data_IF_358589277539
#
_entry.id   IF_358589277539
#
_cell.length_a   1.000
_cell.length_b   1.000
_cell.length_c   1.000
_cell.angle_alpha   90.00
_cell.angle_beta   90.00
_cell.angle_gamma   90.00
#
_symmetry.space_group_name_H-M   'P 1'
#
loop_
_entity.id
_entity.type
_entity.pdbx_description
1 polymer ?
#
# COMPACT_ATOMS: atom_id res chain seq x y z
N UNK A 1 -0.88 14.02 -41.18
CA UNK A 1 -2.28 14.20 -39.92
C UNK A 1 -0.78 13.42 -39.33
N UNK A 2 -0.95 12.21 -38.76
CA UNK A 2 -0.07 11.60 -37.65
C UNK A 2 1.03 12.18 -37.34
N UNK A 3 2.37 12.45 -38.29
CA UNK A 3 3.54 12.93 -38.25
C UNK A 3 3.56 14.13 -37.96
N UNK A 4 2.60 14.91 -38.28
CA UNK A 4 2.74 16.45 -37.96
C UNK A 4 2.33 16.87 -36.66
N UNK A 5 1.29 16.22 -36.50
CA UNK A 5 1.64 16.74 -34.78
C UNK A 5 2.53 15.90 -33.61
N UNK A 6 2.80 14.38 -34.06
CA UNK A 6 4.18 14.17 -33.27
C UNK A 6 5.19 14.93 -33.04
N UNK A 7 5.55 16.36 -34.66
CA UNK A 7 6.71 16.54 -34.71
C UNK A 7 6.70 17.95 -33.09
N UNK A 8 5.26 18.54 -33.25
CA UNK A 8 4.74 19.74 -32.95
C UNK A 8 5.20 19.07 -31.25
N UNK A 9 4.37 18.12 -30.46
CA UNK A 9 4.43 17.43 -29.66
C UNK A 9 5.61 17.36 -28.77
N UNK A 10 6.76 16.87 -29.78
CA UNK A 10 8.37 16.73 -29.18
C UNK A 10 9.15 17.94 -29.13
N UNK A 11 8.54 19.04 -30.62
CA UNK A 11 9.52 20.29 -30.65
C UNK A 11 10.09 20.99 -29.76
N UNK A 12 9.42 20.79 -28.09
CA UNK A 12 9.70 21.67 -26.73
C UNK A 12 11.34 20.52 -26.39
N UNK A 13 11.45 19.43 -26.64
CA UNK A 13 12.41 18.50 -25.90
C UNK A 13 13.65 18.88 -27.04
N UNK A 14 13.16 18.93 -27.98
CA UNK A 14 14.81 18.82 -29.14
C UNK A 14 14.58 20.49 -29.10
N UNK A 15 14.15 21.44 -28.79
CA UNK A 15 14.89 22.68 -29.23
C UNK A 15 15.65 23.06 -27.53
N UNK A 16 15.29 22.46 -26.73
CA UNK A 16 15.68 23.00 -25.23
C UNK A 16 17.26 21.91 -25.21
N UNK A 17 17.72 22.92 -24.61
CA UNK A 17 18.82 22.34 -23.82
C UNK A 17 19.08 21.39 -23.09
N UNK A 18 18.91 20.18 -22.90
CA UNK A 18 18.89 19.12 -21.87
C UNK A 18 20.35 18.96 -20.61
N UNK A 19 20.00 19.23 -19.46
CA UNK A 19 21.52 19.27 -18.81
C UNK A 19 21.17 18.52 -17.52
N UNK A 20 20.39 17.81 -16.93
CA UNK A 20 19.82 17.50 -15.92
C UNK A 20 20.30 16.33 -15.43
N UNK A 21 20.57 15.80 -13.80
CA UNK A 21 21.06 14.35 -13.59
C UNK A 21 19.93 12.47 -13.83
N UNK A 22 19.11 13.03 -14.01
CA UNK A 22 17.91 11.58 -13.98
C UNK A 22 17.99 11.12 -15.51
N UNK A 23 18.19 12.29 -16.49
CA UNK A 23 18.26 12.15 -18.08
C UNK A 23 16.29 11.91 -18.52
N UNK A 24 15.87 11.74 -18.26
CA UNK A 24 14.37 11.43 -18.32
C UNK A 24 13.53 12.49 -18.63
N UNK A 25 12.96 13.30 -19.16
CA UNK A 25 12.45 13.92 -19.90
C UNK A 25 11.04 14.46 -20.46
N UNK A 26 9.89 14.47 -20.31
CA UNK A 26 8.68 14.58 -20.56
C UNK A 26 8.21 15.68 -21.06
N UNK A 27 7.10 15.74 -22.28
CA UNK A 27 6.40 16.79 -22.63
C UNK A 27 5.37 16.75 -21.83
N UNK A 28 4.66 17.73 -21.77
CA UNK A 28 3.10 18.26 -21.13
C UNK A 28 2.00 16.94 -20.95
N UNK A 29 2.12 16.52 -22.98
CA UNK A 29 1.40 15.46 -22.81
C UNK A 29 1.65 13.85 -22.29
N UNK A 30 2.97 13.88 -22.32
CA UNK A 30 3.98 12.73 -21.83
C UNK A 30 3.45 12.65 -20.23
N UNK A 31 4.05 13.48 -19.52
CA UNK A 31 3.36 14.23 -17.89
C UNK A 31 2.17 13.69 -17.82
N UNK A 32 0.66 14.00 -18.33
CA UNK A 32 -0.30 14.20 -18.35
C UNK A 32 -0.30 12.29 -18.34
N UNK A 33 -0.09 11.90 -19.23
CA UNK A 33 -0.11 10.55 -19.78
C UNK A 33 0.21 9.22 -18.57
N UNK A 34 1.59 9.74 -18.25
CA UNK A 34 2.22 9.31 -16.51
C UNK A 34 1.44 9.88 -15.58
N UNK A 35 0.84 11.00 -15.31
CA UNK A 35 0.03 11.69 -14.17
C UNK A 35 -1.20 10.33 -14.37
N UNK A 36 -1.77 10.64 -15.03
CA UNK A 36 -3.28 9.18 -15.42
C UNK A 36 -2.65 7.69 -15.12
N UNK A 37 -1.95 7.46 -15.81
CA UNK A 37 -1.33 5.86 -15.47
C UNK A 37 -0.95 5.58 -14.14
N UNK A 38 -1.22 6.87 -13.13
CA UNK A 38 -0.23 6.53 -11.95
C UNK A 38 0.71 6.16 -11.64
N UNK A 39 1.94 6.46 -12.38
CA UNK A 39 2.94 6.14 -12.62
C UNK A 39 3.81 6.83 -11.33
N UNK A 40 5.12 5.92 -10.87
CA UNK A 40 5.15 5.74 -9.23
C UNK A 40 5.92 6.78 -9.56
N UNK A 41 6.42 8.34 -9.57
CA UNK A 41 7.68 8.81 -9.76
C UNK A 41 7.48 10.30 -9.36
N UNK A 42 8.18 10.74 -8.59
CA UNK A 42 7.77 12.46 -8.75
C UNK A 42 8.49 13.05 -9.55
N UNK A 43 7.72 14.23 -10.45
CA UNK A 43 8.00 14.85 -11.12
C UNK A 43 8.33 16.27 -10.77
N UNK A 44 9.16 17.25 -11.91
CA UNK A 44 9.46 18.90 -11.15
C UNK A 44 9.08 19.04 -12.24
N UNK A 45 8.90 20.60 -12.50
CA UNK A 45 8.44 21.30 -13.71
C UNK A 45 10.13 21.72 -13.93
N UNK A 46 10.75 21.13 -15.30
CA UNK A 46 12.43 21.75 -15.73
C UNK A 46 12.48 22.78 -16.51
N UNK A 47 11.70 23.14 -17.21
CA UNK A 47 11.29 24.70 -18.36
C UNK A 47 9.78 25.00 -18.21
N UNK A 48 9.41 26.20 -17.88
CA UNK A 48 8.51 26.84 -18.24
C UNK A 48 8.80 27.74 -19.57
N UNK A 49 7.63 27.55 -20.73
CA UNK A 49 7.44 28.08 -21.62
C UNK A 49 6.98 29.19 -21.53
N UNK A 50 7.46 30.45 -21.86
CA UNK A 50 6.29 31.82 -21.56
C UNK A 50 5.19 31.50 -23.12
N UNK A 51 3.74 31.86 -22.54
CA UNK A 51 2.90 32.08 -23.62
C UNK A 51 3.00 31.37 -24.82
N UNK A 52 2.91 30.47 -25.63
CA UNK A 52 2.93 30.32 -27.32
C UNK A 52 1.71 31.30 -28.25
N UNK A 53 1.88 32.22 -28.85
CA UNK A 53 0.86 33.00 -29.38
C UNK A 53 -0.58 31.87 -29.49
N UNK A 54 -0.27 30.95 -30.30
CA UNK A 54 -1.48 29.63 -30.36
C UNK A 54 -2.11 28.85 -29.26
N UNK A 55 -2.05 29.57 -27.68
CA UNK A 55 -2.53 29.10 -27.07
C UNK A 55 -1.83 27.63 -26.06
N UNK A 56 -0.80 26.91 -26.88
CA UNK A 56 -0.15 25.59 -26.18
C UNK A 56 0.72 26.12 -25.19
N UNK A 57 0.42 25.51 -24.38
CA UNK A 57 1.55 24.93 -23.10
C UNK A 57 2.49 23.83 -23.43
N UNK A 58 3.25 24.10 -23.45
CA UNK A 58 4.81 23.46 -24.19
C UNK A 58 5.96 23.29 -22.99
N UNK A 59 5.73 22.84 -21.49
CA UNK A 59 6.34 22.83 -20.59
C UNK A 59 6.90 21.21 -20.58
N UNK A 60 8.48 21.23 -20.15
CA UNK A 60 9.33 20.27 -19.88
C UNK A 60 9.03 20.17 -18.89
N UNK A 61 8.61 18.72 -18.37
CA UNK A 61 8.77 17.91 -17.33
C UNK A 61 9.78 16.88 -17.07
N UNK A 62 10.34 16.68 -15.74
CA UNK A 62 11.74 15.57 -15.25
C UNK A 62 10.90 14.65 -14.34
N UNK A 63 11.78 14.08 -14.57
CA UNK A 63 11.48 12.31 -13.22
C UNK A 63 12.55 13.73 -12.39
N UNK A 64 12.03 13.57 -11.01
CA UNK A 64 12.72 13.65 -10.25
C UNK A 64 13.40 12.83 -9.25
N UNK A 65 12.55 11.73 -8.89
CA UNK A 65 12.86 10.78 -8.09
C UNK A 65 12.02 9.55 -8.46
N UNK A 66 12.58 8.18 -8.08
CA UNK A 66 11.50 7.22 -8.62
C UNK A 66 11.16 6.49 -7.17
N UNK A 67 9.60 6.12 -7.03
CA UNK A 67 9.51 5.67 -5.93
C UNK A 67 9.38 3.90 -5.46
N UNK A 68 10.99 3.87 -5.83
CA UNK A 68 11.53 2.44 -5.96
C UNK A 68 11.14 1.61 -4.74
N UNK A 69 10.69 1.95 -3.53
CA UNK A 69 10.14 1.06 -2.41
C UNK A 69 8.28 0.66 -2.84
N UNK A 70 8.12 -0.36 -2.79
CA UNK A 70 7.12 -1.36 -3.31
C UNK A 70 6.36 -1.00 -4.57
N UNK A 71 7.05 -0.11 -5.63
CA UNK A 71 6.46 -0.11 -6.82
C UNK A 71 7.27 -0.90 -7.71
N UNK A 72 8.71 -0.51 -7.90
CA UNK A 72 9.15 -1.18 -8.62
C UNK A 72 10.20 -2.60 -8.28
N UNK A 73 10.39 -3.76 -9.53
CA UNK A 73 10.72 -4.55 -8.59
C UNK A 73 12.00 -4.24 -8.00
N UNK A 74 13.21 -5.29 -7.08
CA UNK A 74 14.46 -5.15 -6.91
C UNK A 74 15.51 -5.54 -8.04
N UNK A 75 16.74 -4.92 -7.87
CA UNK A 75 17.88 -4.80 -8.79
C UNK A 75 18.56 -6.29 -8.73
N UNK A 76 18.32 -7.16 -9.79
CA UNK A 76 18.64 -9.05 -9.08
C UNK A 76 20.06 -8.96 -9.12
N UNK A 77 20.84 -8.01 -8.69
CA UNK A 77 22.43 -8.56 -8.64
C UNK A 77 22.24 -8.24 -7.19
N UNK A 78 21.66 -6.51 -6.62
CA UNK A 78 21.36 -6.97 -4.79
C UNK A 78 20.79 -7.97 -4.32
N UNK A 79 19.86 -9.18 -4.82
CA UNK A 79 19.91 -10.05 -4.15
C UNK A 79 20.74 -11.26 -4.26
N UNK A 80 21.50 -11.00 -4.41
CA UNK A 80 22.74 -12.23 -4.62
C UNK A 80 23.23 -12.34 -3.08
N UNK A 81 24.13 -13.77 -2.73
CA UNK A 81 24.37 -13.72 -1.35
C UNK A 81 26.01 -12.44 -1.14
N UNK A 82 26.52 -12.39 -2.45
CA UNK A 82 27.91 -11.71 -2.49
C UNK A 82 27.44 -10.01 -2.05
N UNK A 83 26.29 -9.75 -2.91
CA UNK A 83 25.52 -8.52 -2.29
C UNK A 83 25.05 -7.77 -1.38
N UNK A 84 24.52 -8.83 -0.16
CA UNK A 84 23.65 -8.55 0.79
C UNK A 84 22.75 -10.28 1.47
N UNK A 85 23.40 -10.17 3.30
CA UNK A 85 22.95 -11.40 3.69
C UNK A 85 21.56 -11.53 3.41
N UNK A 86 21.08 -12.62 3.39
CA UNK A 86 19.59 -13.40 2.47
C UNK A 86 18.53 -13.31 4.00
N UNK A 87 19.21 -13.85 5.00
CA UNK A 87 18.74 -14.08 6.05
C UNK A 87 19.09 -13.72 7.33
N UNK A 88 18.50 -13.24 8.26
CA UNK A 88 18.41 -12.77 9.32
C UNK A 88 19.64 -14.21 10.60
N UNK A 89 18.54 -15.29 9.87
CA UNK A 89 19.18 -16.86 10.34
C UNK A 89 21.06 -17.31 9.94
N UNK A 90 21.13 -16.32 8.63
CA UNK A 90 22.73 -17.00 8.57
C UNK A 90 23.74 -16.39 8.86
N UNK A 91 24.49 -17.12 8.95
CA UNK A 91 26.08 -16.67 9.79
C UNK A 91 26.86 -15.74 9.26
N UNK A 92 26.37 -15.48 8.14
CA UNK A 92 27.44 -13.92 7.68
C UNK A 92 26.40 -12.99 7.86
N UNK A 93 25.62 -12.77 8.10
CA UNK A 93 24.82 -12.19 8.97
C UNK A 93 25.29 -10.83 9.81
N UNK A 94 25.46 -11.73 10.82
CA UNK A 94 26.19 -11.20 12.23
C UNK A 94 27.56 -10.66 11.41
N UNK A 95 27.97 -10.73 10.79
CA UNK A 95 29.34 -10.35 9.97
C UNK A 95 29.11 -8.68 9.77
N UNK A 96 28.14 -8.94 8.26
CA UNK A 96 27.13 -7.72 7.83
C UNK A 96 26.60 -6.98 8.66
N UNK A 97 26.40 -7.04 9.59
CA UNK A 97 25.48 -6.29 10.33
C UNK A 97 26.86 -5.54 11.39
N UNK A 98 27.94 -5.83 11.90
CA UNK A 98 28.98 -5.42 12.44
C UNK A 98 29.99 -4.42 11.61
N UNK A 99 30.21 -4.99 10.01
CA UNK A 99 30.28 -3.96 9.47
C UNK A 99 29.90 -2.96 8.55
N UNK A 100 28.40 -3.10 9.03
CA UNK A 100 27.83 -1.85 8.73
C UNK A 100 27.63 -0.87 10.23
N UNK A 101 26.87 -1.56 10.98
CA UNK A 101 26.98 -0.13 12.28
C UNK A 101 28.80 0.28 12.74
N UNK A 102 29.56 -0.50 12.84
CA UNK A 102 30.90 -0.22 13.14
C UNK A 102 32.21 -0.48 11.78
N UNK A 103 31.83 0.61 10.49
CA UNK A 103 33.19 0.37 9.21
C UNK A 103 34.33 0.50 10.11
N UNK A 104 34.31 1.53 10.87
CA UNK A 104 36.42 1.98 11.49
C UNK A 104 36.79 0.51 12.17
N UNK A 105 35.62 -0.20 13.08
CA UNK A 105 36.25 -1.47 13.55
C UNK A 105 36.39 -2.67 12.35
N UNK A 106 35.45 -2.89 11.63
CA UNK A 106 35.41 -3.60 10.33
C UNK A 106 35.63 -3.42 9.12
N UNK A 107 36.57 -2.62 8.46
CA UNK A 107 36.59 -2.59 7.14
C UNK A 107 36.82 -3.27 6.16
N UNK A 108 36.89 -4.54 6.43
CA UNK A 108 37.11 -5.08 5.35
C UNK A 108 35.89 -6.34 5.50
N UNK A 109 34.66 -6.01 5.12
CA UNK A 109 33.26 -6.71 4.02
C UNK A 109 33.21 -7.34 3.27
N UNK A 110 33.00 -8.67 3.61
CA UNK A 110 33.08 -9.38 2.51
C UNK A 110 31.76 -9.12 1.06
N UNK A 111 31.07 -8.36 1.73
CA UNK A 111 29.88 -7.79 1.20
C UNK A 111 30.28 -6.64 0.17
N UNK A 112 29.77 -6.51 -1.23
CA UNK A 112 30.11 -5.82 -2.27
C UNK A 112 28.90 -4.24 -2.20
N UNK A 113 27.40 -4.76 -1.55
CA UNK A 113 27.40 -3.57 -1.55
C UNK A 113 27.72 -2.59 0.08
N UNK A 114 28.46 -3.20 0.66
CA UNK A 114 29.04 -2.50 1.80
C UNK A 114 30.34 -1.91 1.47
N UNK A 115 30.92 -2.19 0.04
CA UNK A 115 31.74 -1.47 -0.23
C UNK A 115 31.95 -0.59 -1.52
N UNK A 116 30.32 -0.84 -2.18
CA UNK A 116 29.72 0.43 -3.21
C UNK A 116 29.15 1.18 -1.80
N UNK A 117 28.97 1.19 -1.06
CA UNK A 117 28.01 2.39 0.06
C UNK A 117 29.37 3.18 0.35
N UNK A 118 30.16 2.51 0.80
CA UNK A 118 31.83 3.57 0.87
C UNK A 118 32.59 4.50 -0.59
N UNK A 119 32.02 3.37 -1.51
CA UNK A 119 33.00 4.00 -2.77
C UNK A 119 31.98 5.45 -3.07
N UNK A 120 30.66 4.56 -3.25
CA UNK A 120 29.52 6.03 -3.83
C UNK A 120 28.46 6.78 -2.82
N UNK A 121 28.97 7.52 -1.21
CA UNK A 121 28.15 7.48 -0.62
C UNK A 121 27.18 8.81 -0.42
N UNK A 122 27.40 9.51 -1.99
CA UNK A 122 26.18 10.54 -2.26
C UNK A 122 25.51 9.71 -3.37
N UNK A 123 25.66 8.53 -3.89
CA UNK A 123 24.27 8.03 -4.65
C UNK A 123 23.32 7.66 -3.99
N UNK A 124 22.53 8.22 -3.51
CA UNK A 124 20.59 8.49 -3.43
C UNK A 124 19.99 6.98 -3.89
N UNK A 125 19.81 6.83 -5.04
CA UNK A 125 19.59 5.59 -5.85
C UNK A 125 20.44 4.36 -5.15
N UNK A 126 21.56 4.27 -5.22
CA UNK A 126 22.04 3.22 -4.86
C UNK A 126 21.76 2.83 -3.49
N UNK A 127 21.62 3.72 -2.49
CA UNK A 127 21.51 3.47 -0.94
C UNK A 127 20.17 3.09 -0.61
N UNK A 128 19.25 3.95 -1.39
CA UNK A 128 17.86 3.30 -1.35
C UNK A 128 17.20 2.23 -1.73
N UNK A 129 18.37 1.44 -3.12
CA UNK A 129 18.01 0.12 -3.53
C UNK A 129 18.49 -1.10 -2.88
N UNK A 130 19.70 -0.26 -2.10
CA UNK A 130 20.32 -1.68 -0.65
C UNK A 130 19.00 -1.64 0.03
N UNK A 131 18.50 -0.40 0.82
CA UNK A 131 17.60 -0.41 1.70
C UNK A 131 16.51 -1.30 1.33
N UNK A 132 15.75 -1.22 -0.13
CA UNK A 132 14.75 -1.68 -0.24
C UNK A 132 14.80 -3.34 -0.01
N UNK A 133 16.04 -3.42 -0.32
CA UNK A 133 16.13 -5.25 -0.85
C UNK A 133 16.31 -5.73 1.03
N UNK A 134 17.10 -5.07 2.08
CA UNK A 134 16.99 -5.45 3.17
C UNK A 134 15.46 -5.08 3.96
N UNK A 135 15.21 -3.80 3.66
CA UNK A 135 13.82 -3.82 4.04
C UNK A 135 12.58 -4.68 3.80
N UNK A 136 12.80 -5.30 2.74
CA UNK A 136 11.96 -6.44 2.10
C UNK A 136 12.58 -7.95 2.34
N UNK A 137 13.53 -8.14 3.24
CA UNK A 137 14.08 -9.37 4.06
C UNK A 137 14.27 -8.86 5.04
N UNK A 138 13.09 -7.89 5.38
CA UNK A 138 12.75 -8.01 6.85
C UNK A 138 14.00 -7.60 7.93
N UNK A 139 15.34 -7.01 7.21
CA UNK A 139 16.45 -6.55 8.24
C UNK A 139 16.54 -4.82 8.39
N UNK A 140 15.36 -4.43 8.75
CA UNK A 140 14.72 -2.99 9.40
C UNK A 140 15.47 -2.43 9.66
N UNK A 141 16.22 -2.92 10.74
CA UNK A 141 17.18 -1.85 11.23
C UNK A 141 18.51 -1.56 10.85
N UNK A 142 18.96 -2.55 10.03
CA UNK A 142 20.22 -2.49 8.35
C UNK A 142 19.30 -1.39 7.47
N UNK A 143 18.39 -1.51 7.09
CA UNK A 143 18.09 -0.48 5.90
C UNK A 143 17.78 0.53 6.43
N UNK A 144 17.43 1.27 7.88
CA UNK A 144 17.59 2.23 8.06
C UNK A 144 18.93 2.49 8.75
N UNK A 145 19.93 1.86 8.90
CA UNK A 145 20.92 2.55 8.99
C UNK A 145 22.12 2.88 7.54
N UNK A 146 21.51 2.45 6.47
CA UNK A 146 21.89 2.93 5.33
C UNK A 146 20.86 3.96 4.73
N UNK A 147 19.98 4.11 4.99
CA UNK A 147 19.21 5.45 4.95
C UNK A 147 19.72 6.68 5.96
N UNK A 148 20.53 5.87 7.20
CA UNK A 148 21.19 7.02 8.17
C UNK A 148 21.93 7.76 7.40
N UNK A 149 22.85 7.03 6.53
CA UNK A 149 24.25 7.56 5.53
C UNK A 149 23.70 8.47 4.60
N UNK A 150 22.68 8.12 3.51
CA UNK A 150 21.88 8.85 2.88
C UNK A 150 21.25 10.34 3.41
N UNK A 151 20.89 10.44 4.63
CA UNK A 151 20.34 11.65 5.33
C UNK A 151 21.28 12.52 6.15
N UNK A 152 22.54 12.00 6.53
CA UNK A 152 23.43 13.00 6.98
C UNK A 152 23.83 13.82 6.07
N UNK A 153 24.28 12.86 4.14
CA UNK A 153 24.72 14.20 2.81
C UNK A 153 23.37 15.53 2.71
N UNK A 154 22.08 14.09 2.39
CA UNK A 154 21.07 14.88 1.87
C UNK A 154 19.42 14.11 3.12
N UNK A 155 19.81 15.64 4.27
CA UNK A 155 18.37 15.41 5.04
C UNK A 155 17.05 15.67 4.47
N UNK A 156 17.08 16.56 3.44
CA UNK A 156 15.23 16.61 2.98
C UNK A 156 15.29 15.28 1.56
N UNK A 157 15.83 14.46 1.78
CA UNK A 157 15.75 13.17 0.76
C UNK A 157 14.18 12.85 1.13
N UNK A 158 13.22 12.85 0.06
CA UNK A 158 11.76 12.52 0.10
C UNK A 158 11.58 11.02 0.31
N UNK A 159 12.47 10.10 -0.69
CA UNK A 159 12.39 8.96 -0.92
C UNK A 159 12.86 8.02 0.49
N UNK A 160 13.96 8.14 0.54
CA UNK A 160 14.54 8.36 1.96
C UNK A 160 14.31 8.41 3.31
N UNK A 161 12.98 9.56 3.45
CA UNK A 161 12.39 10.32 4.68
C UNK A 161 11.14 9.13 4.83
N UNK A 162 10.50 9.09 3.71
CA UNK A 162 9.20 8.03 3.89
C UNK A 162 9.40 6.81 3.67
N UNK A 163 10.84 5.92 3.44
CA UNK A 163 11.30 4.40 3.77
C UNK A 163 11.66 4.16 4.76
N UNK A 164 12.29 5.23 5.68
CA UNK A 164 12.06 5.33 6.80
C UNK A 164 10.93 5.72 7.89
N UNK A 165 10.18 6.42 7.78
CA UNK A 165 8.75 6.06 7.80
C UNK A 165 8.27 4.99 7.87
N UNK A 166 8.30 4.63 7.28
CA UNK A 166 7.41 3.04 6.73
C UNK A 166 8.70 1.91 7.62
N UNK A 167 9.77 2.28 7.56
CA UNK A 167 10.18 1.04 8.45
C UNK A 167 10.40 1.32 9.91
N UNK A 168 10.04 2.37 10.44
CA UNK A 168 9.62 2.46 12.01
C UNK A 168 8.15 2.14 11.94
N UNK A 169 7.24 2.09 11.29
CA UNK A 169 6.00 1.66 11.31
C UNK A 169 6.00 0.10 11.65
N UNK A 170 7.32 -0.70 10.40
CA UNK A 170 7.18 -2.08 10.21
C UNK A 170 7.82 -2.46 11.91
N UNK A 171 8.77 -1.77 12.46
CA UNK A 171 9.08 -1.92 13.65
C UNK A 171 7.74 -2.10 14.96
N UNK A 172 7.43 -1.35 14.71
CA UNK A 172 6.46 -1.26 15.44
C UNK A 172 5.05 -2.14 15.47
N UNK A 173 4.21 -2.41 14.11
CA UNK A 173 3.54 -3.41 13.94
C UNK A 173 4.68 -4.92 14.53
N UNK A 174 5.76 -5.26 14.46
CA UNK A 174 6.13 -6.31 14.99
C UNK A 174 6.43 -6.43 16.44
N UNK A 175 6.01 -5.12 17.73
CA UNK A 175 6.30 -5.36 19.03
C UNK A 175 4.98 -5.94 19.24
N UNK A 176 5.25 -6.87 20.53
CA UNK A 176 4.39 -7.12 21.44
C UNK A 176 4.13 -6.40 22.56
N UNK A 177 4.94 -5.67 23.18
CA UNK A 177 4.46 -4.96 23.56
C UNK A 177 4.32 -3.32 23.12
N UNK A 178 2.96 -2.52 24.13
CA UNK A 178 2.21 -1.69 23.65
C UNK A 178 3.46 -0.42 23.35
N UNK A 179 3.74 -0.21 24.73
CA UNK A 179 4.77 1.12 24.92
C UNK A 179 5.99 0.92 23.60
N UNK A 180 6.69 0.17 23.37
CA UNK A 180 7.94 -0.23 22.51
C UNK A 180 6.54 0.14 21.20
N UNK A 181 5.75 -0.75 20.80
CA UNK A 181 4.98 -0.34 19.70
C UNK A 181 4.34 1.24 19.35
N UNK A 182 4.36 2.24 20.71
CA UNK A 182 3.66 3.15 20.45
C UNK A 182 5.23 4.57 20.75
N UNK A 183 6.06 4.13 20.84
CA UNK A 183 7.39 4.77 20.51
C UNK A 183 8.06 4.54 19.17
N UNK A 184 7.87 3.36 18.32
CA UNK A 184 7.86 3.27 16.59
C UNK A 184 7.29 4.27 15.64
N UNK A 185 5.67 3.85 16.24
CA UNK A 185 4.70 5.21 15.59
C UNK A 185 4.96 6.27 15.94
N UNK A 186 5.55 6.32 16.96
CA UNK A 186 5.90 8.04 17.33
C UNK A 186 7.21 7.99 16.44
N UNK A 187 8.25 7.58 16.56
CA UNK A 187 9.36 7.92 15.32
C UNK A 187 8.89 7.90 13.53
N UNK A 188 8.27 7.00 13.47
CA UNK A 188 7.30 7.27 12.28
C UNK A 188 6.42 8.69 11.91
N UNK A 189 5.72 8.92 12.56
CA UNK A 189 4.70 9.96 12.93
C UNK A 189 5.25 11.11 12.33
N UNK A 190 6.81 11.71 12.61
CA UNK A 190 7.53 12.59 13.31
C UNK A 190 8.41 12.29 11.51
N UNK A 191 9.07 11.25 11.02
CA UNK A 191 9.35 11.17 9.79
C UNK A 191 8.29 11.63 8.74
N UNK A 192 7.12 11.15 8.92
CA UNK A 192 6.04 11.54 8.28
C UNK A 192 5.17 13.27 8.35
N UNK A 193 5.34 13.84 9.25
CA UNK A 193 5.48 15.37 9.73
C UNK A 193 6.56 15.93 9.14
N UNK A 194 7.13 16.20 9.04
CA UNK A 194 8.46 16.22 8.15
C UNK A 194 8.60 16.44 6.80
N UNK A 195 7.92 15.05 6.33
CA UNK A 195 8.01 15.11 4.87
C UNK A 195 6.70 15.79 4.28
N UNK A 196 5.52 15.74 4.93
CA UNK A 196 4.34 16.11 4.52
C UNK A 196 4.82 18.19 4.66
N UNK A 197 5.75 18.27 5.72
CA UNK A 197 6.08 19.85 5.75
C UNK A 197 6.61 20.23 5.13
N UNK A 198 7.39 19.21 3.99
CA UNK A 198 7.64 19.98 3.04
C UNK A 198 7.11 20.41 1.73
N UNK A 199 7.63 21.37 1.00
CA UNK A 199 6.93 22.34 0.03
C UNK A 199 6.02 21.45 -0.93
N UNK A 200 4.71 21.45 -1.45
CA UNK A 200 3.98 20.35 -2.35
C UNK A 200 4.18 18.86 -2.51
N UNK A 201 3.59 18.41 -0.76
CA UNK A 201 3.96 16.99 -0.70
C UNK A 201 2.46 16.17 -2.06
N UNK A 202 3.65 14.97 -2.52
CA UNK A 202 2.38 14.06 -3.65
C UNK A 202 1.53 13.66 -2.74
N UNK A 203 1.00 13.18 -4.07
CA UNK A 203 -0.20 12.17 -3.25
C UNK A 203 0.50 10.84 -2.86
N UNK A 204 1.48 9.93 -3.32
CA UNK A 204 1.86 9.10 -2.40
C UNK A 204 1.97 9.17 -1.38
N UNK A 205 3.11 10.57 -0.70
CA UNK A 205 3.60 10.80 0.55
C UNK A 205 2.39 10.74 1.58
N UNK A 206 0.91 11.52 1.29
CA UNK A 206 0.13 11.03 2.08
C UNK A 206 -0.60 10.38 2.43
N UNK A 207 -1.04 9.07 0.91
CA UNK A 207 -1.19 8.34 0.90
C UNK A 207 -0.63 6.55 2.37
N UNK A 208 0.97 7.29 2.06
CA UNK A 208 1.76 6.31 3.04
C UNK A 208 1.34 6.93 4.29
N UNK A 209 1.47 7.88 4.55
CA UNK A 209 1.42 8.77 5.99
C UNK A 209 -0.18 8.49 6.36
N UNK A 210 -1.08 8.23 5.92
CA UNK A 210 -2.14 7.85 6.36
C UNK A 210 -2.54 6.90 6.08
N UNK A 211 -2.01 5.55 5.64
CA UNK A 211 -1.59 4.33 6.17
C UNK A 211 -1.20 4.16 7.43
N UNK A 212 0.06 4.84 7.84
CA UNK A 212 0.98 4.67 8.95
C UNK A 212 -0.62 4.98 10.12
N UNK A 213 -1.13 5.91 10.39
CA UNK A 213 -2.07 6.28 11.24
C UNK A 213 -3.16 5.28 11.00
N UNK A 214 -3.52 4.51 10.17
CA UNK A 214 -4.89 3.61 10.23
C UNK A 214 -3.91 2.12 10.80
N UNK A 215 -2.76 2.01 10.03
CA UNK A 215 -2.22 0.86 11.06
C UNK A 215 -1.88 1.09 12.40
N UNK A 216 -1.78 2.41 13.12
CA UNK A 216 -1.56 2.35 14.50
C UNK A 216 -3.05 1.76 14.89
N UNK A 217 -4.11 3.17 14.55
CA UNK A 217 -5.49 2.08 15.18
C UNK A 217 -5.59 0.90 14.81
N UNK A 218 -5.29 -0.14 13.78
CA UNK A 218 -5.25 -1.58 13.81
C UNK A 218 -4.24 -2.25 14.95
N UNK A 219 -3.40 -1.90 15.14
CA UNK A 219 -2.67 -2.35 16.26
C UNK A 219 -3.62 -1.99 17.64
N UNK A 220 -3.95 -0.97 17.93
CA UNK A 220 -4.50 -0.57 18.91
C UNK A 220 -5.95 -1.68 19.48
N UNK A 221 -6.44 -1.62 18.00
CA UNK A 221 -8.08 -2.40 18.14
C UNK A 221 -6.80 -3.99 18.95
N UNK A 222 -5.76 -4.54 18.39
CA UNK A 222 -5.11 -5.85 18.42
C UNK A 222 -4.89 -5.88 19.72
N UNK A 223 -4.18 -4.39 20.47
CA UNK A 223 -4.17 -4.45 22.18
C UNK A 223 -4.88 -4.78 22.70
N UNK A 224 -6.47 -3.81 22.26
CA UNK A 224 -7.75 -3.59 23.17
C UNK A 224 -8.23 -5.05 23.63
N UNK A 225 -8.09 -6.07 22.00
CA UNK A 225 -8.93 -7.16 22.18
C UNK A 225 -8.14 -8.56 22.79
N UNK A 226 -6.58 -7.73 23.41
CA UNK A 226 -5.49 -8.95 23.85
C UNK A 226 -6.19 -8.83 25.54
N UNK A 227 -6.65 -7.75 26.02
CA UNK A 227 -7.07 -8.11 27.59
C UNK A 227 -6.26 -7.93 28.36
N UNK A 228 -4.87 -7.22 28.32
CA UNK A 228 -3.99 -7.12 29.24
C UNK A 228 -3.38 -5.82 29.80
N UNK A 229 -5.04 -4.84 29.22
CA UNK A 229 -4.53 -3.37 28.95
C UNK A 229 -5.76 -2.65 30.24
N UNK A 230 -5.93 -3.31 31.38
CA UNK A 230 -6.89 -3.03 32.00
C UNK A 230 -6.72 -1.23 32.59
N UNK A 231 -5.82 -0.70 33.02
CA UNK A 231 -5.35 0.30 33.41
C UNK A 231 -5.48 1.14 32.04
N UNK A 232 -4.73 1.26 31.08
CA UNK A 232 -4.48 2.52 30.21
C UNK A 232 -5.58 2.20 28.89
N UNK A 233 -6.86 1.15 29.17
CA UNK A 233 -7.55 0.98 27.97
C UNK A 233 -8.15 2.46 27.21
N UNK A 234 -8.63 3.20 27.97
CA UNK A 234 -9.00 4.58 27.78
C UNK A 234 -8.47 5.41 26.66
N UNK A 235 -6.91 5.49 27.36
CA UNK A 235 -6.23 5.86 26.84
C UNK A 235 -5.76 5.61 25.42
N UNK A 236 -5.84 3.84 25.46
CA UNK A 236 -5.44 3.61 24.19
C UNK A 236 -6.54 3.36 22.83
N UNK A 237 -7.72 3.43 23.64
CA UNK A 237 -9.08 3.59 22.63
C UNK A 237 -9.40 4.92 21.93
N UNK A 238 -9.08 5.96 22.93
CA UNK A 238 -9.10 7.16 22.59
C UNK A 238 -8.09 7.66 21.46
N UNK A 239 -7.05 7.11 21.43
CA UNK A 239 -5.58 7.32 20.91
C UNK A 239 -5.99 6.54 18.90
N UNK A 240 -6.19 5.47 19.08
CA UNK A 240 -7.13 4.30 18.34
C UNK A 240 -8.22 5.24 17.42
N UNK A 241 -9.23 5.95 18.32
CA UNK A 241 -10.34 6.52 17.64
C UNK A 241 -9.29 7.99 16.52
N UNK A 242 -8.29 8.61 17.63
CA UNK A 242 -7.59 10.08 16.73
C UNK A 242 -6.84 9.20 15.72
N UNK A 243 -5.66 8.11 15.87
CA UNK A 243 -5.82 7.65 14.78
C UNK A 243 -6.77 7.38 13.08
N UNK A 244 -7.62 6.59 13.76
CA UNK A 244 -8.54 6.87 12.46
C UNK A 244 -9.08 8.11 11.73
N UNK A 245 -9.48 9.05 12.96
CA UNK A 245 -9.64 10.76 12.04
C UNK A 245 -8.54 11.06 11.61
N UNK A 246 -7.43 10.72 12.10
CA UNK A 246 -6.27 11.51 11.26
C UNK A 246 -5.94 10.50 10.03
N UNK A 247 -5.76 9.60 10.05
CA UNK A 247 -5.92 8.74 8.73
C UNK A 247 -6.59 8.93 7.44
N UNK A 248 -8.07 9.22 7.50
CA UNK A 248 -9.45 9.83 7.10
C UNK A 248 -8.81 11.22 6.77
N UNK A 249 -8.76 12.00 7.49
CA UNK A 249 -7.72 13.45 7.14
C UNK A 249 -6.88 13.87 6.35
N UNK A 250 -5.88 12.59 6.11
CA UNK A 250 -4.81 12.26 5.30
C UNK A 250 -5.04 12.08 4.13
N UNK A 251 -6.23 10.80 3.76
CA UNK A 251 -6.53 10.29 2.91
C UNK A 251 -7.07 11.14 1.77
N UNK A 252 -8.10 11.83 2.08
CA UNK A 252 -8.67 13.20 1.74
C UNK A 252 -7.64 14.48 0.99
N UNK A 253 -6.61 14.16 2.26
CA UNK A 253 -5.67 15.21 1.38
C UNK A 253 -4.94 14.72 0.31
N UNK A 254 -4.92 13.20 0.11
CA UNK A 254 -4.12 12.82 -0.80
C UNK A 254 -4.76 12.83 -2.13
N UNK A 255 -6.34 12.43 -1.95
CA UNK A 255 -7.39 12.50 -3.37
C UNK A 255 -7.10 14.02 -3.70
N UNK A 256 -6.85 14.98 -2.60
CA UNK A 256 -6.82 16.68 -3.11
C UNK A 256 -5.86 16.42 -4.09
N UNK A 257 -4.92 16.29 -3.76
CA UNK A 257 -3.45 16.33 -4.16
C UNK A 257 -3.28 15.69 -5.90
N UNK A 258 -4.15 14.19 -6.02
CA UNK A 258 -4.26 13.47 -6.58
C UNK A 258 -4.61 14.16 -8.13
N UNK A 259 -3.87 14.38 -9.22
CA UNK A 259 -4.84 14.72 -10.60
C UNK A 259 -5.72 14.54 -10.78
N UNK A 260 -6.50 13.20 -10.26
CA UNK A 260 -8.11 12.74 -11.06
C UNK A 260 -8.74 13.07 -10.10
N UNK A 261 -8.32 13.48 -8.87
CA UNK A 261 -9.15 13.02 -7.56
C UNK A 261 -9.42 11.88 -6.88
N UNK A 262 -8.92 10.80 -7.87
CA UNK A 262 -9.15 9.66 -7.64
C UNK A 262 -7.89 8.51 -7.34
N UNK A 263 -7.60 9.05 -6.39
CA UNK A 263 -5.89 7.82 -6.32
C UNK A 263 -6.64 6.57 -5.47
N UNK A 264 -6.28 5.32 -6.41
CA UNK A 264 -7.23 4.26 -5.93
C UNK A 264 -6.80 3.88 -5.01
N UNK A 265 -5.38 3.61 -4.28
CA UNK A 265 -5.05 3.26 -3.33
C UNK A 265 -5.60 4.27 -2.08
N UNK A 266 -5.85 5.44 -1.87
CA UNK A 266 -6.55 6.60 -0.93
C UNK A 266 -7.83 6.47 -1.29
N UNK A 267 -8.16 6.01 -1.95
CA UNK A 267 -9.63 5.48 -1.75
C UNK A 267 -10.06 4.40 -1.03
N UNK A 268 -9.49 3.23 -1.76
CA UNK A 268 -9.52 2.02 -0.98
C UNK A 268 -9.27 1.75 0.31
N UNK A 269 -8.62 2.45 0.71
CA UNK A 269 -8.07 2.52 2.15
C UNK A 269 -9.04 3.57 3.27
N UNK A 270 -9.53 4.60 2.67
CA UNK A 270 -10.38 5.11 3.34
C UNK A 270 -11.71 4.79 3.12
N UNK A 271 -12.01 3.88 2.70
CA UNK A 271 -13.10 2.77 2.91
C UNK A 271 -13.03 1.83 4.18
N UNK A 272 -11.86 1.43 4.26
CA UNK A 272 -11.80 0.62 5.49
C UNK A 272 -11.95 1.76 6.58
N UNK A 273 -10.74 2.83 6.69
CA UNK A 273 -10.79 4.23 7.98
C UNK A 273 -12.27 4.11 8.17
N UNK A 274 -13.36 4.64 7.02
CA UNK A 274 -15.11 4.56 7.03
C UNK A 274 -15.40 3.51 8.08
N UNK A 275 -15.33 2.67 7.54
CA UNK A 275 -16.01 1.08 8.13
C UNK A 275 -16.01 1.23 9.58
N UNK A 276 -14.14 1.27 10.45
CA UNK A 276 -13.68 1.37 11.32
C UNK A 276 -14.28 2.18 12.26
N UNK A 277 -14.21 3.43 11.52
CA UNK A 277 -15.09 4.40 12.53
C UNK A 277 -16.01 4.13 12.49
N UNK A 278 -17.05 3.41 11.84
CA UNK A 278 -18.79 3.89 12.21
C UNK A 278 -18.65 2.19 13.11
N UNK A 279 -17.81 1.10 12.61
CA UNK A 279 -18.43 -0.07 13.52
C UNK A 279 -17.37 0.39 14.96
N UNK A 280 -16.46 0.49 15.33
CA UNK A 280 -16.16 0.14 16.41
C UNK A 280 -16.66 2.01 17.39
N UNK A 281 -17.47 2.99 16.47
CA UNK A 281 -18.29 3.73 17.15
C UNK A 281 -19.74 3.08 17.76
N UNK A 282 -20.13 2.18 16.78
CA UNK A 282 -21.54 1.87 17.23
C UNK A 282 -21.66 0.61 18.12
N UNK A 283 -20.73 -0.30 18.56
CA UNK A 283 -20.29 -1.02 19.77
C UNK A 283 -19.04 -1.31 20.18
N UNK A 284 -19.09 -0.51 21.43
CA UNK A 284 -17.61 -0.37 22.03
C UNK A 284 -17.17 -1.99 22.42
N UNK A 285 -17.95 -2.83 22.46
CA UNK A 285 -18.19 -4.03 23.14
C UNK A 285 -17.26 -5.09 22.27
N UNK A 286 -16.93 -4.53 21.22
CA UNK A 286 -16.07 -4.89 19.63
C UNK A 286 -14.87 -5.01 20.30
N UNK A 287 -14.32 -4.33 21.21
CA UNK A 287 -12.88 -3.57 21.77
C UNK A 287 -12.50 -4.56 22.83
N UNK A 288 -13.77 -5.28 23.18
CA UNK A 288 -13.49 -6.27 24.81
C UNK A 288 -12.51 -7.30 24.39
N UNK A 289 -11.99 -7.98 25.14
CA UNK A 289 -11.19 -9.02 25.49
C UNK A 289 -11.52 -10.49 24.14
N UNK A 290 -10.97 -10.81 23.78
CA UNK A 290 -11.37 -11.62 22.54
C UNK A 290 -11.92 -12.80 22.91
N UNK A 291 -12.30 -13.17 24.26
CA UNK A 291 -13.15 -14.60 24.38
C UNK A 291 -14.55 -14.76 23.57
N UNK A 292 -14.04 -15.50 22.54
CA UNK A 292 -14.93 -15.73 21.38
C UNK A 292 -15.59 -15.04 20.52
N UNK A 293 -15.64 -14.35 20.52
CA UNK A 293 -16.32 -13.45 19.43
C UNK A 293 -15.14 -13.07 17.91
N UNK A 294 -15.39 -13.78 16.71
CA UNK A 294 -15.16 -13.10 16.04
C UNK A 294 -15.64 -11.75 15.43
N UNK A 295 -14.82 -11.01 14.74
CA UNK A 295 -15.42 -9.45 14.63
C UNK A 295 -16.11 -9.93 13.21
N UNK A 296 -17.26 -9.17 13.81
CA UNK A 296 -18.43 -9.62 12.24
C UNK A 296 -19.57 -8.05 11.98
N UNK A 297 -19.40 -7.74 10.72
CA UNK A 297 -20.41 -6.94 10.50
C UNK A 297 -21.93 -7.06 10.46
N UNK A 298 -22.27 -6.65 11.81
CA UNK A 298 -23.69 -7.19 11.99
C UNK A 298 -24.64 -6.08 10.98
N UNK A 299 -23.97 -5.50 11.32
CA UNK A 299 -25.15 -3.54 10.58
C UNK A 299 -24.74 -2.85 9.24
N UNK A 300 -24.51 -4.12 8.63
CA UNK A 300 -24.21 -4.01 7.45
C UNK A 300 -23.15 -2.50 6.73
N UNK A 301 -22.27 -2.27 7.83
CA UNK A 301 -21.49 -0.81 8.08
C UNK A 301 -20.59 -1.26 6.86
N UNK A 302 -19.93 -2.18 6.03
CA UNK A 302 -19.49 -1.98 4.86
C UNK A 302 -20.27 -2.17 4.07
N UNK A 303 -21.22 -2.69 3.58
CA UNK A 303 -22.15 -2.62 2.56
C UNK A 303 -22.37 -0.84 2.54
N UNK A 304 -22.88 -0.90 3.55
CA UNK A 304 -23.55 0.83 3.53
C UNK A 304 -22.50 2.02 3.11
N UNK A 305 -21.23 1.87 3.52
CA UNK A 305 -19.78 2.75 3.31
C UNK A 305 -19.42 2.43 2.26
N UNK A 306 -19.26 1.43 1.41
CA UNK A 306 -19.35 1.03 0.47
C UNK A 306 -20.00 2.01 -0.59
N UNK A 307 -21.56 1.63 -0.67
CA UNK A 307 -22.50 2.71 -1.96
C UNK A 307 -22.46 3.80 -1.54
N UNK A 308 -22.18 3.92 -0.31
CA UNK A 308 -22.10 6.10 -0.37
C UNK A 308 -20.33 6.71 -0.71
N UNK A 309 -20.06 5.63 -0.39
CA UNK A 309 -18.28 5.87 -1.56
C UNK A 309 -18.53 6.30 -2.67
N UNK A 310 -18.89 4.68 -3.16
CA UNK A 310 -19.25 4.92 -4.87
C UNK A 310 -20.11 5.81 -5.30
N UNK A 311 -21.37 6.24 -4.57
CA UNK A 311 -21.85 7.14 -5.11
C UNK A 311 -21.77 8.36 -5.52
N UNK A 312 -20.61 8.88 -4.37
CA UNK A 312 -19.48 10.41 -4.17
C UNK A 312 -19.11 10.29 -4.94
N UNK A 313 -17.60 9.12 -5.40
CA UNK A 313 -17.17 9.17 -6.46
C UNK A 313 -17.80 9.27 -7.56
N UNK A 314 -19.04 9.17 -7.94
CA UNK A 314 -19.68 8.74 -9.36
C UNK A 314 -19.37 7.28 -9.90
N UNK A 315 -19.16 6.23 -9.44
CA UNK A 315 -19.41 4.93 -9.79
C UNK A 315 -20.69 4.13 -9.69
N UNK A 316 -21.33 4.56 -8.56
CA UNK A 316 -22.99 4.61 -8.66
C UNK A 316 -23.73 5.78 -8.81
N UNK A 317 -25.38 5.48 -9.60
CA UNK A 317 -25.78 6.75 -10.10
C UNK A 317 -27.08 6.21 -8.86
N UNK A 318 -27.06 7.88 -8.52
CA UNK A 318 -28.12 8.41 -7.70
C UNK A 318 -29.77 7.99 -7.85
N UNK A 319 -30.11 7.67 -9.14
CA UNK A 319 -31.19 7.20 -9.39
C UNK A 319 -31.62 5.68 -9.39
N UNK A 320 -31.08 4.88 -8.73
CA UNK A 320 -30.75 3.62 -8.50
C UNK A 320 -31.81 2.93 -6.98
N UNK A 321 -31.56 3.93 -5.95
CA UNK A 321 -31.99 3.77 -4.71
C UNK A 321 -33.46 3.76 -4.32
N UNK A 322 -34.34 3.49 -4.69
CA UNK A 322 -35.77 3.63 -4.45
C UNK A 322 -36.16 2.33 -3.34
N UNK A 323 -35.43 1.46 -3.01
CA UNK A 323 -35.78 0.37 -2.01
C UNK A 323 -33.97 -0.05 -1.04
N UNK A 324 -33.33 0.87 -1.36
CA UNK A 324 -31.81 0.63 -0.74
C UNK A 324 -31.05 -0.36 -1.48
N UNK A 325 -31.89 -1.45 -2.41
CA UNK A 325 -30.73 -2.25 -3.59
C UNK A 325 -30.55 -1.78 -4.52
N UNK A 326 -29.86 -2.10 -5.30
CA UNK A 326 -29.18 -1.53 -6.39
C UNK A 326 -29.41 -2.22 -7.84
N UNK A 327 -29.92 -1.75 -8.73
CA UNK A 327 -30.26 -2.11 -9.97
C UNK A 327 -29.22 -3.30 -10.79
N UNK A 328 -29.56 -4.34 -11.29
CA UNK A 328 -28.75 -4.80 -12.00
C UNK A 328 -27.63 -3.83 -13.12
N UNK A 329 -28.20 -3.16 -13.77
CA UNK A 329 -27.44 -2.52 -14.61
C UNK A 329 -26.45 -1.59 -13.81
N UNK A 330 -26.73 -1.17 -12.39
CA UNK A 330 -25.69 -0.13 -12.08
C UNK A 330 -24.46 -1.10 -11.58
N UNK A 331 -25.11 -2.34 -10.93
CA UNK A 331 -24.21 -3.28 -10.26
C UNK A 331 -22.57 -3.63 -11.12
N UNK A 332 -23.57 -4.08 -12.56
CA UNK A 332 -22.44 -4.76 -13.28
C UNK A 332 -21.76 -3.41 -13.99
N UNK A 333 -22.39 -2.28 -14.17
CA UNK A 333 -21.28 -0.87 -14.21
C UNK A 333 -20.81 -0.51 -13.08
N UNK A 334 -20.35 -1.18 -12.06
CA UNK A 334 -19.50 -1.09 -11.02
C UNK A 334 -18.44 -1.86 -11.19
N UNK A 335 -18.91 -3.11 -11.64
CA UNK A 335 -18.06 -4.49 -11.63
C UNK A 335 -17.06 -3.89 -12.90
N UNK A 336 -17.47 -3.61 -13.97
CA UNK A 336 -16.73 -2.93 -14.94
C UNK A 336 -15.70 -1.93 -14.56
N UNK A 337 -16.03 -0.85 -13.43
CA UNK A 337 -15.24 0.07 -13.24
C UNK A 337 -14.24 -0.50 -12.58
N UNK A 338 -14.72 -1.31 -11.14
CA UNK A 338 -13.69 -2.26 -10.63
C UNK A 338 -12.89 -3.12 -11.24
N UNK A 339 -13.07 -3.93 -12.11
CA UNK A 339 -12.07 -4.38 -13.28
C UNK A 339 -10.86 -3.66 -13.94
N UNK A 340 -11.33 -2.53 -14.55
CA UNK A 340 -10.83 -1.43 -14.77
C UNK A 340 -9.62 -1.15 -14.24
N UNK A 341 -10.06 -0.70 -13.38
CA UNK A 341 -9.17 -0.17 -12.02
C UNK A 341 -7.47 -1.11 -11.70
N UNK A 342 -8.40 -2.34 -11.58
CA UNK A 342 -7.96 -3.45 -11.17
C UNK A 342 -6.43 -3.60 -12.09
N UNK A 343 -7.31 -3.44 -13.43
CA UNK A 343 -6.13 -3.96 -14.86
C UNK A 343 -5.48 -2.49 -14.32
N UNK A 344 -5.69 -1.44 -14.65
CA UNK A 344 -5.02 0.35 -14.37
C UNK A 344 -3.56 -0.42 -13.42
N UNK A 345 -4.00 -0.79 -12.16
CA UNK A 345 -3.14 -1.35 -11.13
C UNK A 345 -2.06 -2.40 -11.40
N UNK A 346 -2.34 -3.08 -12.02
CA UNK A 346 -1.67 -4.52 -12.75
C UNK A 346 -0.69 -4.22 -13.61
N UNK A 347 -0.78 -2.71 -14.18
CA UNK A 347 0.10 -2.25 -15.22
C UNK A 347 0.59 -1.17 -15.14
N UNK A 348 0.64 -0.76 -13.59
CA UNK A 348 1.48 0.47 -13.26
C UNK A 348 2.37 -0.26 -12.18
N UNK A 349 2.93 -1.44 -11.83
CA UNK A 349 3.24 -2.39 -10.89
C UNK A 349 4.24 -3.47 -11.11
N UNK A 350 5.19 -3.19 -10.88
CA UNK A 350 6.44 -4.21 -11.21
C UNK A 350 7.09 -5.10 -9.86
N UNK A 351 6.71 -4.57 -8.75
CA UNK A 351 7.07 -4.94 -7.70
C UNK A 351 6.68 -6.19 -6.91
N UNK A 352 7.62 -7.91 -7.29
CA UNK A 352 7.30 -8.83 -6.69
C UNK A 352 6.94 -9.10 -5.52
N UNK A 353 7.48 -8.48 -4.88
CA UNK A 353 6.72 -8.17 -3.12
C UNK A 353 5.22 -7.65 -3.27
N UNK A 354 4.74 -6.68 -4.08
CA UNK A 354 3.92 -6.40 -3.78
C UNK A 354 2.83 -6.69 -4.38
N UNK A 355 2.70 -7.26 -5.66
CA UNK A 355 1.76 -8.10 -6.40
C UNK A 355 0.19 -9.15 -5.73
N UNK A 356 1.66 -9.80 -5.40
CA UNK A 356 0.44 -11.02 -4.06
C UNK A 356 -0.35 -10.02 -3.31
N UNK A 357 -0.14 -9.01 -2.27
CA UNK A 357 -0.95 -8.55 -1.77
C UNK A 357 -1.79 -7.33 -2.64
N UNK A 358 -1.58 -6.98 -3.16
CA UNK A 358 -2.77 -6.40 -4.72
C UNK A 358 -3.86 -7.17 -4.97
N UNK A 359 -3.55 -8.21 -5.37
CA UNK A 359 -4.19 -9.70 -5.76
C UNK A 359 -5.44 -9.88 -4.74
N UNK A 360 -4.97 -9.86 -3.55
CA UNK A 360 -5.65 -10.03 -1.88
C UNK A 360 -6.36 -8.81 -1.97
N UNK A 361 -5.69 -7.81 -1.99
CA UNK A 361 -6.63 -6.31 -1.66
C UNK A 361 -7.91 -5.95 -2.69
N UNK A 362 -7.79 -6.66 -4.01
CA UNK A 362 -8.70 -6.69 -4.84
C UNK A 362 -10.11 -7.95 -4.47
N UNK A 363 -9.14 -8.87 -4.08
CA UNK A 363 -10.21 -9.88 -3.48
C UNK A 363 -11.09 -9.40 -2.55
N UNK A 364 -10.42 -8.83 -1.26
CA UNK A 364 -10.75 -8.25 -0.29
C UNK A 364 -11.99 -6.99 -0.58
N UNK A 365 -11.93 -5.62 -1.59
CA UNK A 365 -12.69 -4.69 -2.21
C UNK A 365 -13.91 -5.86 -2.95
N UNK A 366 -13.76 -6.44 -3.59
CA UNK A 366 -15.05 -7.59 -4.13
C UNK A 366 -15.51 -7.78 -3.08
N UNK A 367 -15.22 -8.89 -2.05
CA UNK A 367 -16.02 -9.62 -0.52
C UNK A 367 -16.71 -8.52 -0.10
N UNK A 368 -15.82 -7.46 0.74
CA UNK A 368 -16.18 -6.44 1.75
C UNK A 368 -17.23 -5.73 1.58
N UNK A 369 -17.02 -4.66 0.17
CA UNK A 369 -17.54 -4.06 -0.41
C UNK A 369 -18.90 -4.29 -1.55
N UNK A 370 -19.00 -5.19 -1.87
CA UNK A 370 -19.76 -5.77 -3.00
C UNK A 370 -21.50 -5.27 -2.24
N UNK A 371 -22.56 -4.76 -3.35
CA UNK A 371 -23.71 -4.37 -2.86
C UNK A 371 -24.61 -5.87 -2.67
N UNK A 372 -24.69 -6.83 -3.63
CA UNK A 372 -25.16 -7.80 -4.74
C UNK A 372 -23.99 -9.08 -3.89
N UNK A 373 -23.70 -10.10 -3.57
CA UNK A 373 -23.41 -11.40 -4.02
C UNK A 373 -23.67 -12.48 -4.92
N UNK A 374 -22.90 -12.77 -5.24
CA UNK A 374 -23.53 -13.52 -6.84
C UNK A 374 -22.09 -14.67 -6.70
N UNK A 375 -22.69 -15.94 -7.45
CA UNK A 375 -21.10 -16.97 -7.75
C UNK A 375 -20.45 -16.42 -8.38
N UNK A 376 -20.76 -15.67 -9.26
CA UNK A 376 -19.62 -15.23 -10.21
C UNK A 376 -18.81 -14.30 -8.80
N UNK A 377 -18.95 -13.62 -8.37
CA UNK A 377 -18.05 -12.73 -7.90
C UNK A 377 -17.44 -13.42 -6.40
N UNK A 378 -18.01 -14.86 -6.10
CA UNK A 378 -17.49 -15.82 -5.10
C UNK A 378 -16.08 -16.36 -5.66
N UNK A 379 -16.45 -16.69 -7.46
CA UNK A 379 -15.01 -17.17 -8.25
C UNK A 379 -14.26 -16.33 -8.62
N UNK A 380 -14.70 -14.91 -8.41
CA UNK A 380 -13.52 -14.05 -9.10
C UNK A 380 -12.94 -13.50 -7.20
N UNK A 381 -13.04 -13.99 -6.52
CA UNK A 381 -12.37 -13.76 -5.37
C UNK A 381 -11.44 -14.64 -4.73
N UNK A 382 -12.15 -16.14 -4.81
CA UNK A 382 -11.46 -17.61 -4.90
C UNK A 382 -10.20 -17.00 -5.99
N UNK A 383 -10.52 -16.80 -7.42
CA UNK A 383 -9.40 -17.02 -8.52
C UNK A 383 -8.38 -15.96 -7.92
N UNK A 384 -8.64 -14.37 -7.34
CA UNK A 384 -7.30 -13.67 -7.19
C UNK A 384 -6.97 -14.23 -5.56
N UNK A 385 -7.35 -14.84 -4.98
CA UNK A 385 -6.65 -15.01 -3.52
C UNK A 385 -6.02 -17.05 -4.21
N UNK A 386 -6.12 -17.40 -5.05
CA UNK A 386 -5.31 -18.37 -5.57
C UNK A 386 -4.04 -18.13 -6.60
N UNK A 387 -4.67 -16.74 -7.10
CA UNK A 387 -3.21 -15.54 -8.13
C UNK A 387 -2.28 -15.85 -7.18
N UNK A 388 -2.80 -14.70 -6.19
CA UNK A 388 -2.06 -14.26 -4.81
C UNK A 388 -0.92 -15.23 -4.15
N UNK A 389 -1.64 -16.52 -4.01
CA UNK A 389 -1.12 -17.81 -3.12
C UNK A 389 0.33 -18.27 -4.29
N UNK A 390 0.08 -18.50 -5.67
CA UNK A 390 1.08 -18.91 -6.46
C UNK A 390 2.34 -17.58 -6.94
N UNK A 391 1.91 -16.64 -6.65
CA UNK A 391 3.08 -15.43 -6.41
C UNK A 391 3.41 -15.08 -5.51
N UNK A 392 3.19 -15.20 -4.44
CA UNK A 392 3.88 -15.27 -2.96
C UNK A 392 4.60 -16.39 -3.11
N UNK A 393 4.41 -17.39 -3.86
CA UNK A 393 5.39 -19.03 -3.46
C UNK A 393 7.07 -18.08 -4.28
N UNK A 394 6.61 -17.54 -5.42
CA UNK A 394 7.86 -16.99 -6.11
C UNK A 394 8.49 -16.59 -5.35
N UNK A 395 8.48 -15.44 -3.50
CA UNK A 395 9.08 -14.63 -3.13
C UNK A 395 10.06 -15.31 -2.33
N UNK A 396 9.59 -16.88 -2.08
CA UNK A 396 10.53 -17.58 -0.97
C UNK A 396 12.15 -18.24 -1.91
N UNK A 397 12.33 -18.43 -2.95
CA UNK A 397 13.20 -18.40 -3.59
C UNK A 397 14.31 -17.15 -3.35
N UNK A 398 14.27 -15.62 -3.13
CA UNK A 398 14.81 -15.33 -2.73
C UNK A 398 14.70 -14.41 -1.42
N UNK A 399 13.93 -15.04 -0.45
CA UNK A 399 13.58 -14.92 0.59
C UNK A 399 13.29 -13.17 0.86
N UNK A 400 12.22 -12.80 -0.07
CA UNK A 400 11.17 -11.57 -0.21
C UNK A 400 10.47 -11.75 0.54
N UNK A 401 9.88 -10.68 1.68
CA UNK A 401 8.67 -10.68 2.05
C UNK A 401 7.50 -9.81 0.93
N UNK A 402 5.66 -10.43 1.62
CA UNK A 402 5.14 -9.92 1.10
C UNK A 402 5.16 -8.14 1.19
N UNK A 403 4.98 -7.61 0.69
CA UNK A 403 4.39 -6.03 1.12
C UNK A 403 3.34 -5.82 1.13
N UNK A 404 2.72 -5.41 2.52
CA UNK A 404 1.22 -5.01 2.49
C UNK A 404 1.09 -3.10 3.20
N UNK A 405 0.64 -2.75 1.61
CA UNK A 405 0.63 -1.47 2.27
C UNK A 405 -0.26 -0.82 3.00
N UNK A 406 -0.93 -1.98 3.87
CA UNK A 406 -1.37 -1.18 5.52
C UNK A 406 -0.05 -1.33 6.24
N UNK A 407 0.76 -1.73 6.30
CA UNK A 407 2.18 -1.20 6.37
C UNK A 407 2.90 -2.44 7.06
N UNK A 408 2.96 -3.30 6.26
CA UNK A 408 4.13 -4.50 6.91
C UNK A 408 4.46 -5.38 6.25
N UNK A 409 5.76 -6.19 6.08
CA UNK A 409 6.49 -7.59 5.74
C UNK A 409 5.92 -8.51 6.14
N UNK A 410 4.72 -9.40 5.40
CA UNK A 410 4.78 -10.54 6.08
C UNK A 410 5.62 -11.80 4.91
N UNK A 411 5.81 -12.68 6.42
CA UNK A 411 6.79 -13.77 5.77
C UNK A 411 6.32 -14.31 4.72
N UNK A 412 6.74 -14.97 3.53
CA UNK A 412 5.96 -15.60 2.87
C UNK A 412 4.77 -16.47 2.86
N UNK A 413 5.87 -17.73 4.05
CA UNK A 413 4.89 -18.91 4.67
C UNK A 413 3.78 -18.25 5.59
N UNK A 414 3.83 -17.24 6.16
CA UNK A 414 2.81 -16.98 6.89
C UNK A 414 1.86 -16.52 6.46
N UNK A 415 2.07 -15.66 5.35
CA UNK A 415 1.25 -14.85 3.73
C UNK A 415 0.63 -16.25 3.61
N UNK A 416 0.95 -17.41 2.98
CA UNK A 416 0.34 -18.34 2.55
C UNK A 416 -0.53 -18.82 3.21
N UNK A 417 -0.20 -19.49 4.77
CA UNK A 417 -1.21 -20.12 5.56
C UNK A 417 -2.18 -18.99 5.82
N UNK A 418 -2.27 -17.63 6.05
CA UNK A 418 -3.38 -16.75 5.95
C UNK A 418 -4.10 -16.39 4.48
N UNK A 419 -3.77 -16.98 3.29
CA UNK A 419 -4.54 -16.94 2.30
C UNK A 419 -5.03 -18.28 2.42
N UNK A 420 -4.56 -19.29 2.76
CA UNK A 420 -5.38 -20.71 2.72
C UNK A 420 -6.54 -21.07 3.75
N UNK A 421 -6.61 -20.44 5.26
CA UNK A 421 -7.49 -19.72 5.95
C UNK A 421 -8.62 -18.92 5.46
N UNK A 422 -8.16 -17.97 4.79
CA UNK A 422 -9.15 -17.19 4.14
C UNK A 422 -9.96 -17.65 2.60
N UNK A 423 -9.59 -18.88 2.07
CA UNK A 423 -10.43 -19.34 1.03
C UNK A 423 -10.95 -20.48 1.88
N UNK A 424 -10.53 -21.15 3.12
CA UNK A 424 -11.21 -21.83 4.07
C UNK A 424 -12.28 -21.59 4.41
N UNK A 425 -12.39 -20.28 4.95
CA UNK A 425 -13.76 -19.64 5.78
C UNK A 425 -14.64 -19.15 3.80
N UNK A 426 -14.25 -18.54 2.85
CA UNK A 426 -15.36 -18.70 1.82
C UNK A 426 -15.66 -20.71 1.11
N UNK A 427 -14.50 -21.26 1.72
CA UNK A 427 -15.24 -22.63 0.67
C UNK A 427 -16.59 -23.11 1.74
N UNK A 428 -16.07 -22.99 2.92
CA UNK A 428 -17.07 -22.94 4.57
C UNK A 428 -18.41 -22.74 4.16
N UNK A 429 -18.62 -21.04 3.60
CA UNK A 429 -19.52 -20.54 2.93
C UNK A 429 -20.19 -20.64 1.91
N UNK A 430 -19.63 -21.17 0.76
CA UNK A 430 -19.75 -21.80 -0.45
C UNK A 430 -19.42 -23.03 -1.25
N UNK A 431 -19.92 -24.05 -1.30
CA UNK A 431 -19.63 -25.34 -1.46
C UNK A 431 -19.15 -25.38 -2.77
N UNK A 432 -18.52 -26.49 -3.49
CA UNK A 432 -18.07 -26.71 -4.69
C UNK A 432 -18.99 -26.67 -5.04
N UNK A 433 -19.97 -27.68 -5.35
CA UNK A 433 -21.85 -27.79 -6.18
C UNK A 433 -21.97 -26.52 -6.04
N UNK A 434 -22.25 -25.53 -5.22
CA UNK A 434 -22.67 -24.70 -5.24
C UNK A 434 -22.24 -23.56 -6.91
N UNK A 435 -20.68 -23.56 -6.29
CA UNK A 435 -20.08 -22.70 -7.74
C UNK A 435 -20.20 -24.03 -9.37
N UNK A 436 -20.73 -24.60 -9.43
CA UNK A 436 -21.32 -25.04 -10.37
C UNK A 436 -22.44 -25.37 -10.86
N UNK A 437 -23.61 -24.58 -10.46
CA UNK A 437 -24.61 -23.84 -10.67
C UNK A 437 -24.87 -22.54 -11.66
N UNK A 438 -23.55 -22.27 -12.13
CA UNK A 438 -23.67 -20.92 -12.80
C UNK A 438 -23.65 -19.27 -12.44
N UNK A 439 -23.27 -18.47 -12.49
CA UNK A 439 -23.15 -17.48 -12.34
C UNK A 439 -24.00 -16.74 -11.41
N UNK A 440 -24.70 -16.46 -12.33
CA UNK A 440 -25.91 -15.65 -11.84
C UNK A 440 -27.30 -16.38 -10.70
N UNK A 441 -26.90 -17.80 -10.53
CA UNK A 441 -27.71 -18.54 -9.39
C UNK A 441 -27.62 -17.74 -8.11
N UNK A 442 -29.09 -18.14 -7.69
CA UNK A 442 -29.50 -16.85 -6.20
C UNK A 442 -28.98 -18.03 -5.26
N UNK A 443 -27.86 -17.36 -4.08
CA UNK A 443 -27.62 -18.05 -2.94
C UNK A 443 -28.90 -18.18 -2.03
N UNK A 444 -28.69 -18.93 -1.19
CA UNK A 444 -29.82 -19.07 0.23
C UNK A 444 -29.48 -17.79 1.01
N UNK A 445 -30.76 -17.54 1.39
CA UNK A 445 -30.55 -15.88 1.90
C UNK A 445 -29.88 -16.79 3.12
N UNK A 446 -29.92 -17.70 4.07
CA UNK A 446 -29.59 -17.79 5.24
C UNK A 446 -27.60 -17.86 5.10
N UNK A 447 -27.04 -18.16 4.34
CA UNK A 447 -25.60 -17.88 3.53
C UNK A 447 -25.64 -16.40 3.03
N UNK A 448 -26.23 -16.10 2.05
CA UNK A 448 -25.69 -14.41 1.88
C UNK A 448 -26.16 -13.37 3.36
N UNK A 449 -27.07 -13.87 4.57
CA UNK A 449 -26.82 -13.15 5.93
C UNK A 449 -25.63 -13.64 6.32
N UNK A 450 -25.01 -14.56 6.40
CA UNK A 450 -23.13 -15.32 7.15
C UNK A 450 -21.82 -14.47 5.88
N UNK A 451 -22.46 -14.30 5.06
CA UNK A 451 -21.87 -14.15 3.76
C UNK A 451 -21.51 -12.49 4.41
N UNK A 452 -22.64 -11.98 3.85
CA UNK A 452 -22.76 -10.56 4.25
C UNK A 452 -22.33 -9.57 5.58
N UNK A 453 -21.85 -10.87 6.91
CA UNK A 453 -21.72 -10.44 7.76
C UNK A 453 -20.03 -11.04 8.08
N UNK A 454 -19.44 -11.62 7.25
CA UNK A 454 -18.18 -12.07 7.27
C UNK A 454 -17.81 -11.26 6.47
N UNK A 455 -16.11 -10.41 6.84
CA UNK A 455 -15.55 -9.51 6.05
C UNK A 455 -14.28 -9.80 6.33
N UNK A 456 -13.49 -9.79 5.20
CA UNK A 456 -11.97 -10.46 5.24
C UNK A 456 -10.83 -9.14 6.07
N UNK A 457 -11.36 -8.26 5.82
CA UNK A 457 -10.35 -7.54 6.46
C UNK A 457 -10.34 -7.51 7.92
N UNK A 458 -12.07 -7.84 8.73
CA UNK A 458 -12.13 -8.08 10.11
C UNK A 458 -11.37 -9.47 10.15
N UNK A 459 -11.26 -10.12 9.80
CA UNK A 459 -10.63 -11.89 9.72
C UNK A 459 -9.26 -11.21 9.97
N UNK A 460 -8.50 -10.20 9.07
CA UNK A 460 -7.55 -9.81 9.05
C UNK A 460 -6.71 -9.16 10.55
N UNK A 461 -7.50 -8.28 11.07
CA UNK A 461 -7.70 -8.17 12.56
C UNK A 461 -6.93 -9.25 13.34
N UNK A 462 -7.32 -10.22 13.19
CA UNK A 462 -7.16 -11.08 13.95
C UNK A 462 -5.82 -11.82 13.44
N UNK A 463 -5.56 -12.29 12.57
CA UNK A 463 -4.10 -12.44 11.89
C UNK A 463 -2.66 -11.88 13.14
N UNK A 464 -2.19 -13.06 13.67
CA UNK A 464 -1.14 -12.85 14.85
C UNK A 464 -0.19 -12.71 13.97
#
# INVERSE_FOLDING_TARGET
GAVSESKLANQPLLETKLTGETGIYLTDFAYLCARVAEVRVGFERYKETSYSADGYFSDIWQVNYIWTYDYYDYIPYLLEKMMLPVSKSDTSYSEFQRALFFPEQFPDSSFDALRAMQRFPQSSLLLIEIANVLRGRQMLYEADEVLSSLLLSHPENVVARVMRMLIYSNVAEAQADFSIAAMAFERAIAEGEFVAGLGNPDTAIFSEFSALFFNRAKKWIKFLRGGNLSKERTFIQQDMFLSLIKAKELFLKALATSPTGKDTTSLFWMLYVLCYLELFSADEKLLGAAENNSLVDSNDVFKKTGIRLFTEVGWLNNEDFSDGNISESAFNNLLVILASINARHDNSMLSRSYIPYVKYLFALLLWDFTPRFTLGICNMVLLLLNEALSETEKLIADNLSVYKISVNYVAPEIFILRLQETIGVIKKLITDDDLKKGDNFPLDPVKLKEIARTKLMLLELDWD
#
